data_IF_925923312236
#
_entry.id   IF_925923312236
#
_cell.length_a   1.000
_cell.length_b   1.000
_cell.length_c   1.000
_cell.angle_alpha   90.00
_cell.angle_beta   90.00
_cell.angle_gamma   90.00
#
_symmetry.space_group_name_H-M   'P 1'
#
loop_
_entity.id
_entity.type
_entity.pdbx_description
1 polymer ?
#
# COMPACT_ATOMS: atom_id res chain seq x y z
N UNK A 1 21.72 2.56 14.66
CA UNK A 1 19.50 3.11 14.31
C UNK A 1 19.71 4.55 13.52
N UNK A 2 18.88 4.35 12.80
CA UNK A 2 19.05 5.92 11.73
C UNK A 2 17.81 6.25 13.00
N UNK A 3 18.40 7.70 12.09
CA UNK A 3 17.62 9.69 13.24
C UNK A 3 16.82 9.69 12.26
N UNK A 4 15.52 9.31 13.01
CA UNK A 4 14.42 9.07 12.18
C UNK A 4 13.81 10.89 11.70
N UNK A 5 14.10 11.45 12.98
CA UNK A 5 13.84 13.34 12.85
C UNK A 5 14.29 13.73 12.27
N UNK A 6 15.31 13.53 11.19
CA UNK A 6 16.10 13.92 10.33
C UNK A 6 14.93 14.07 9.00
N UNK A 7 13.80 13.52 8.90
CA UNK A 7 12.83 13.50 7.81
C UNK A 7 11.97 15.11 7.92
N UNK A 8 12.17 15.17 9.37
CA UNK A 8 11.32 16.55 9.39
C UNK A 8 11.83 17.20 10.18
N UNK A 9 13.43 17.83 9.71
CA UNK A 9 14.15 19.02 10.34
C UNK A 9 13.63 20.01 9.80
N UNK A 10 13.25 20.29 8.17
CA UNK A 10 13.02 21.07 7.74
C UNK A 10 11.61 20.93 6.98
N UNK A 11 10.50 21.94 6.27
CA UNK A 11 9.87 21.51 5.70
C UNK A 11 9.97 21.15 3.72
N UNK A 12 9.21 20.11 3.31
CA UNK A 12 9.36 20.13 1.55
C UNK A 12 9.95 18.65 2.14
N UNK A 13 11.24 18.64 1.20
CA UNK A 13 11.87 16.83 0.56
C UNK A 13 12.68 16.75 1.47
N UNK A 14 12.43 15.42 1.69
CA UNK A 14 13.73 15.24 2.10
C UNK A 14 14.26 13.52 1.97
N UNK A 15 15.05 13.33 2.60
CA UNK A 15 15.74 11.58 1.88
C UNK A 15 16.61 11.15 3.22
N UNK A 16 16.46 9.46 3.33
CA UNK A 16 17.27 9.12 4.27
C UNK A 16 17.51 7.88 4.16
N UNK A 17 18.55 6.78 4.27
CA UNK A 17 18.54 5.67 4.42
C UNK A 17 18.11 4.76 5.21
N UNK A 18 17.49 3.92 5.32
CA UNK A 18 16.64 3.33 6.52
C UNK A 18 17.03 1.69 6.73
N UNK A 19 17.55 1.28 7.42
CA UNK A 19 17.60 -0.15 7.99
C UNK A 19 16.70 -0.94 8.85
N UNK A 20 15.59 -1.37 8.60
CA UNK A 20 14.92 -2.13 9.15
C UNK A 20 15.25 -3.28 9.90
N UNK A 21 15.04 -3.47 11.64
CA UNK A 21 15.53 -4.27 12.64
C UNK A 21 15.50 -5.69 11.50
N UNK A 22 14.45 -6.09 11.37
CA UNK A 22 14.16 -7.24 10.63
C UNK A 22 15.19 -7.97 9.08
N UNK A 23 15.70 -6.56 8.50
CA UNK A 23 16.65 -7.00 7.47
C UNK A 23 17.67 -6.03 7.30
N UNK A 24 18.57 -6.49 8.22
CA UNK A 24 19.58 -5.34 8.48
C UNK A 24 20.42 -5.10 7.70
N UNK A 25 20.67 -6.22 6.05
CA UNK A 25 21.42 -6.47 5.46
C UNK A 25 20.62 -5.99 4.20
N UNK A 26 19.49 -5.19 4.14
CA UNK A 26 18.86 -4.90 3.03
C UNK A 26 18.24 -3.36 3.55
N UNK A 27 18.80 -2.23 2.84
CA UNK A 27 18.48 -0.80 3.20
C UNK A 27 17.31 -0.77 2.42
N UNK A 28 16.86 0.38 3.17
CA UNK A 28 16.01 0.63 2.13
C UNK A 28 16.19 2.51 2.10
N UNK A 29 14.92 3.16 1.36
CA UNK A 29 14.93 4.56 1.26
C UNK A 29 14.02 5.50 1.72
N UNK A 30 13.89 5.74 2.76
CA UNK A 30 12.44 7.09 2.94
C UNK A 30 12.61 8.60 2.36
N UNK A 31 11.81 8.71 1.91
CA UNK A 31 11.77 9.98 0.80
C UNK A 31 10.26 10.96 1.48
N UNK A 32 10.53 11.93 2.42
CA UNK A 32 9.40 11.97 3.08
C UNK A 32 9.40 14.21 2.13
N UNK A 33 7.80 14.02 2.14
CA UNK A 33 6.75 15.36 1.84
C UNK A 33 6.80 15.87 3.37
N UNK A 34 7.23 16.92 3.82
CA UNK A 34 6.77 17.56 5.04
C UNK A 34 6.38 18.71 4.89
N UNK A 35 4.97 18.59 5.21
CA UNK A 35 4.23 20.08 5.20
C UNK A 35 4.60 21.22 5.88
N UNK A 36 4.40 22.40 5.51
CA UNK A 36 5.01 23.66 6.37
C UNK A 36 4.81 23.82 7.90
N UNK A 37 3.45 23.55 8.03
CA UNK A 37 2.93 23.15 9.56
C UNK A 37 3.08 22.28 9.99
N UNK A 38 4.01 21.71 10.76
CA UNK A 38 4.27 20.38 11.37
C UNK A 38 4.58 20.44 13.15
N UNK A 39 3.89 18.92 13.62
CA UNK A 39 4.22 18.96 14.79
C UNK A 39 3.98 17.36 15.05
N UNK A 40 4.38 16.81 15.75
CA UNK A 40 4.36 15.39 15.98
C UNK A 40 3.03 15.00 15.75
N UNK A 41 1.64 15.27 16.26
CA UNK A 41 0.48 15.36 15.87
C UNK A 41 0.15 14.86 14.32
N UNK A 42 0.58 15.61 13.66
CA UNK A 42 0.65 15.81 11.85
C UNK A 42 0.66 13.99 11.61
N UNK A 43 -0.52 13.91 10.77
CA UNK A 43 -0.91 12.63 11.07
C UNK A 43 0.20 12.17 9.86
N UNK A 44 0.67 11.09 9.69
CA UNK A 44 1.56 9.98 8.56
C UNK A 44 1.31 9.63 7.57
N UNK A 45 1.73 9.13 6.38
CA UNK A 45 1.25 8.49 5.34
C UNK A 45 1.89 8.26 4.84
N UNK A 46 1.93 6.72 5.08
CA UNK A 46 2.85 5.86 3.63
C UNK A 46 2.82 5.89 2.57
N UNK A 47 4.03 5.73 1.54
CA UNK A 47 3.49 5.88 0.38
C UNK A 47 3.92 5.27 -0.59
N UNK A 48 3.70 3.56 -1.24
CA UNK A 48 4.33 3.01 -1.89
C UNK A 48 4.11 3.08 -3.50
N UNK A 49 5.02 2.84 -3.59
CA UNK A 49 5.58 3.32 -5.49
C UNK A 49 5.66 1.68 -6.22
N UNK A 50 5.57 1.96 -7.91
CA UNK A 50 5.46 1.21 -8.74
C UNK A 50 6.70 0.31 -8.86
N UNK A 51 6.22 -0.43 -9.56
CA UNK A 51 7.46 -1.54 -10.55
C UNK A 51 8.35 -0.89 -10.80
N UNK A 52 8.76 0.41 -11.30
CA UNK A 52 10.27 1.28 -11.24
C UNK A 52 10.83 1.32 -10.19
N UNK A 53 10.51 1.10 -8.62
CA UNK A 53 11.29 1.38 -7.49
C UNK A 53 11.87 2.60 -7.74
N UNK A 54 10.72 3.53 -7.79
CA UNK A 54 11.02 5.28 -8.01
C UNK A 54 10.52 6.04 -6.74
N UNK A 55 10.81 5.66 -5.50
CA UNK A 55 10.48 6.10 -4.28
C UNK A 55 10.16 7.62 -3.84
N UNK A 56 11.62 8.31 -4.87
CA UNK A 56 11.56 9.55 -4.75
C UNK A 56 10.13 10.79 -5.27
N UNK A 57 9.91 9.99 -6.69
CA UNK A 57 9.05 10.45 -7.67
C UNK A 57 7.89 10.40 -6.80
N UNK A 58 7.44 9.09 -5.79
CA UNK A 58 5.98 9.02 -5.33
C UNK A 58 6.19 10.61 -3.90
N UNK A 59 7.33 10.17 -3.56
CA UNK A 59 7.65 11.81 -2.28
C UNK A 59 7.19 12.96 -3.09
N UNK A 60 7.50 12.69 -4.38
CA UNK A 60 7.84 14.42 -4.80
C UNK A 60 5.83 14.83 -5.67
N UNK A 61 5.28 13.24 -5.93
CA UNK A 61 3.85 13.30 -6.37
C UNK A 61 2.63 14.16 -4.77
N UNK A 62 3.35 13.96 -3.83
CA UNK A 62 2.70 14.70 -2.44
C UNK A 62 3.02 15.69 -2.21
N UNK A 63 4.74 16.11 -2.67
CA UNK A 63 5.08 17.29 -2.34
C UNK A 63 4.07 18.72 -2.20
N UNK A 64 3.17 18.70 -3.47
CA UNK A 64 2.45 19.77 -3.68
C UNK A 64 1.17 19.85 -3.09
N UNK A 65 0.83 18.22 -2.06
CA UNK A 65 -0.47 17.87 -1.71
C UNK A 65 -0.42 17.89 -0.06
N UNK A 66 1.12 17.81 0.97
CA UNK A 66 1.14 17.77 1.83
C UNK A 66 0.71 18.85 2.71
N UNK A 67 0.36 20.36 2.52
CA UNK A 67 0.44 21.48 3.05
C UNK A 67 -1.09 21.58 3.13
N UNK A 68 -1.97 21.25 1.86
CA UNK A 68 -3.46 21.43 1.72
C UNK A 68 -4.23 19.50 2.82
N UNK A 69 -3.89 18.77 2.82
CA UNK A 69 -3.59 17.53 3.01
C UNK A 69 -3.52 17.77 4.74
N UNK A 70 -2.34 18.47 4.92
CA UNK A 70 -1.69 18.38 6.51
C UNK A 70 -1.19 17.13 7.47
N UNK A 71 -0.38 16.40 6.46
CA UNK A 71 -0.18 15.14 6.45
C UNK A 71 1.73 15.27 6.45
N UNK A 72 2.47 14.36 6.89
CA UNK A 72 3.83 13.97 6.77
C UNK A 72 3.40 12.63 5.61
N UNK A 73 4.07 12.82 4.39
CA UNK A 73 4.04 11.65 3.85
C UNK A 73 5.36 11.04 3.31
N UNK A 74 5.72 9.57 3.26
CA UNK A 74 6.67 9.33 3.53
C UNK A 74 6.82 8.04 2.54
N UNK A 75 7.34 8.37 1.35
CA UNK A 75 7.15 7.44 0.26
C UNK A 75 8.70 6.03 0.64
N UNK A 76 8.36 5.05 0.99
CA UNK A 76 9.23 4.02 1.33
C UNK A 76 9.74 3.47 -0.03
N UNK A 77 11.02 3.50 -0.23
CA UNK A 77 11.68 3.06 -1.67
C UNK A 77 12.09 1.77 -1.16
N UNK A 78 11.90 0.88 -1.73
CA UNK A 78 12.26 -0.46 -1.80
C UNK A 78 13.42 -0.77 -2.93
N UNK A 79 14.81 -0.61 -2.70
CA UNK A 79 15.56 -0.61 -3.61
C UNK A 79 15.80 -2.60 -4.72
N UNK A 80 15.69 -2.20 -5.69
CA UNK A 80 15.72 -3.75 -6.51
C UNK A 80 16.80 -4.34 -5.96
N UNK A 81 18.06 -3.87 -6.18
CA UNK A 81 19.26 -4.09 -5.37
C UNK A 81 18.83 -4.84 -4.12
N UNK A 82 18.54 -4.20 -3.05
CA UNK A 82 18.08 -4.82 -1.65
C UNK A 82 16.89 -5.68 -1.69
N UNK A 83 15.97 -5.67 -2.78
CA UNK A 83 14.21 -6.22 -2.70
C UNK A 83 13.93 -6.35 -3.85
N UNK A 84 14.78 -7.23 -4.21
CA UNK A 84 14.57 -8.54 -5.96
C UNK A 84 13.81 -8.27 -6.41
N UNK A 85 13.39 -8.18 -7.24
CA UNK A 85 12.03 -8.76 -7.74
C UNK A 85 10.60 -8.89 -7.29
N UNK A 86 9.39 -9.32 -7.84
CA UNK A 86 8.29 -9.40 -7.19
C UNK A 86 7.99 -9.45 -5.79
N UNK A 87 8.69 -10.82 -5.44
CA UNK A 87 8.81 -11.11 -4.01
C UNK A 87 8.95 -10.45 -3.21
N UNK A 88 10.10 -9.85 -2.82
CA UNK A 88 10.35 -9.37 -1.85
C UNK A 88 10.27 -7.46 -1.77
N UNK A 89 9.24 -7.61 -2.43
CA UNK A 89 8.03 -6.13 -2.72
C UNK A 89 6.74 -6.10 -2.45
N UNK A 90 5.80 -6.72 -3.69
CA UNK A 90 4.25 -6.55 -3.74
C UNK A 90 3.93 -8.09 -3.63
N UNK A 91 4.72 -8.80 -3.11
CA UNK A 91 4.64 -10.21 -2.67
C UNK A 91 4.72 -10.73 -1.20
N UNK A 92 5.07 -9.44 -0.04
CA UNK A 92 5.28 -9.27 0.47
C UNK A 92 6.32 -10.30 1.10
N UNK A 93 7.15 -11.12 0.52
CA UNK A 93 8.67 -12.55 0.65
C UNK A 93 7.51 -13.19 1.19
N UNK A 94 6.10 -13.61 1.13
CA UNK A 94 5.63 -14.42 1.96
C UNK A 94 6.43 -15.88 1.51
N UNK A 95 6.56 -15.96 0.30
CA UNK A 95 7.24 -17.44 -0.38
C UNK A 95 8.27 -17.25 -0.91
N UNK A 96 9.38 -18.26 -0.47
CA UNK A 96 10.21 -18.11 -1.80
C UNK A 96 9.94 -18.52 -3.23
N UNK A 97 11.00 -18.35 -4.48
CA UNK A 97 10.85 -18.87 -5.70
C UNK A 97 10.13 -20.23 -5.90
N UNK A 98 10.58 -21.51 -5.16
CA UNK A 98 9.94 -22.66 -5.07
C UNK A 98 8.33 -22.29 -4.68
N UNK A 99 8.13 -21.73 -3.54
CA UNK A 99 6.39 -21.85 -3.09
C UNK A 99 6.89 -21.99 -1.90
N UNK A 100 8.08 -22.49 -1.34
CA UNK A 100 7.78 -22.82 0.41
C UNK A 100 7.74 -21.32 1.17
N UNK A 101 6.90 -21.51 1.94
CA UNK A 101 6.46 -20.56 2.84
C UNK A 101 7.50 -20.06 3.37
N UNK A 102 7.66 -18.53 3.62
CA UNK A 102 8.69 -17.86 5.20
C UNK A 102 7.95 -17.93 6.23
N UNK A 103 8.62 -17.74 6.90
CA UNK A 103 8.11 -17.26 8.47
C UNK A 103 7.88 -15.76 8.36
N UNK A 104 6.60 -15.80 9.47
CA UNK A 104 5.87 -14.34 9.45
C UNK A 104 7.34 -13.16 9.47
N UNK A 105 8.25 -13.14 10.41
CA UNK A 105 9.35 -12.17 10.84
C UNK A 105 9.93 -12.22 9.34
N UNK A 106 10.15 -12.65 8.57
CA UNK A 106 10.88 -12.34 7.18
C UNK A 106 9.49 -11.83 5.92
N UNK A 107 8.68 -11.35 6.22
CA UNK A 107 7.64 -11.11 5.97
C UNK A 107 7.69 -9.51 5.43
N UNK A 108 8.23 -8.69 4.63
CA UNK A 108 8.29 -7.37 4.46
C UNK A 108 7.14 -6.39 4.65
N UNK A 109 6.02 -7.30 4.37
CA UNK A 109 4.48 -6.33 4.87
C UNK A 109 4.72 -5.75 6.36
N UNK A 110 5.64 -6.61 7.19
CA UNK A 110 6.13 -5.82 8.67
C UNK A 110 7.49 -4.37 8.63
N UNK A 111 7.14 -4.48 7.38
CA UNK A 111 7.91 -2.94 7.29
C UNK A 111 7.81 -1.67 7.79
N UNK A 112 6.40 -1.98 6.96
CA UNK A 112 5.69 -0.36 7.70
C UNK A 112 5.16 -0.19 9.17
N UNK A 113 4.79 -1.39 9.61
CA UNK A 113 4.78 -1.14 10.74
C UNK A 113 5.85 -0.78 12.06
N UNK A 114 6.67 -1.61 11.63
CA UNK A 114 8.09 -1.51 12.67
C UNK A 114 8.56 0.06 12.07
N UNK A 115 8.52 0.65 10.96
CA UNK A 115 8.69 1.97 11.12
C UNK A 115 7.57 3.21 11.38
N UNK A 116 6.83 2.70 11.80
CA UNK A 116 6.08 3.53 12.25
C UNK A 116 6.06 3.53 13.82
N UNK A 117 6.40 2.63 14.47
CA UNK A 117 6.60 2.09 15.60
C UNK A 117 8.16 2.87 16.14
N UNK A 118 9.28 3.09 15.08
CA UNK A 118 10.45 3.99 15.50
C UNK A 118 10.07 5.24 15.25
N UNK A 119 9.16 5.68 14.50
CA UNK A 119 8.56 7.19 14.02
C UNK A 119 8.02 7.55 15.32
N UNK A 120 7.19 7.00 15.92
CA UNK A 120 6.89 6.89 17.42
C UNK A 120 8.16 7.20 18.50
N UNK A 121 8.72 6.10 18.45
CA UNK A 121 9.71 6.25 19.51
C UNK A 121 10.94 7.06 19.69
N UNK A 122 10.87 7.88 18.27
CA UNK A 122 12.09 8.57 18.37
C UNK A 122 11.56 10.62 17.99
N UNK A 123 9.99 9.94 18.25
CA UNK A 123 9.06 11.26 18.82
C UNK A 123 8.89 11.92 17.31
N UNK A 124 9.02 11.82 16.41
CA UNK A 124 8.82 12.21 14.93
C UNK A 124 7.08 11.67 14.79
N UNK A 125 6.16 11.05 15.30
CA UNK A 125 4.93 11.40 15.24
C UNK A 125 4.22 10.82 17.18
N UNK A 126 3.26 11.23 17.31
CA UNK A 126 2.55 11.24 18.62
C UNK A 126 1.24 10.07 18.38
N UNK A 127 0.76 10.32 16.77
CA UNK A 127 -0.25 9.74 16.31
C UNK A 127 -0.34 7.87 16.51
N UNK A 128 -1.47 7.44 16.58
CA UNK A 128 -1.63 5.84 16.74
C UNK A 128 -2.11 5.25 15.91
N UNK A 129 -1.80 5.76 14.99
CA UNK A 129 -1.81 5.21 13.28
C UNK A 129 -1.73 6.17 12.25
N UNK A 130 -1.67 5.25 10.88
CA UNK A 130 -0.78 6.24 9.61
C UNK A 130 -1.96 5.65 8.44
N UNK A 131 -1.99 6.60 7.81
CA UNK A 131 -2.64 6.20 6.34
C UNK A 131 -1.44 4.89 5.49
N UNK A 132 -2.12 4.95 4.36
CA UNK A 132 -1.44 3.63 3.27
C UNK A 132 -2.27 4.53 2.20
N UNK A 133 -0.87 4.22 1.04
CA UNK A 133 -1.54 4.99 -0.67
C UNK A 133 -0.57 4.24 -0.86
N UNK A 134 -0.75 3.34 -1.96
CA UNK A 134 -0.21 3.08 -3.16
C UNK A 134 -0.28 2.62 -4.32
N UNK A 135 0.35 2.95 -5.49
CA UNK A 135 -0.09 3.03 -6.78
C UNK A 135 0.52 1.82 -7.69
N UNK A 136 -0.29 0.97 -8.79
CA UNK A 136 0.28 -0.01 -9.74
C UNK A 136 1.51 -1.12 -8.51
N UNK A 137 2.37 -1.62 -8.34
CA UNK A 137 3.03 -2.53 -7.50
C UNK A 137 2.81 -1.80 -6.21
N UNK A 138 2.91 -0.51 -5.63
CA UNK A 138 2.31 -0.31 -4.64
C UNK A 138 0.77 -0.41 -4.25
N UNK A 139 -0.20 -0.36 -5.06
CA UNK A 139 -1.04 -0.88 -5.04
C UNK A 139 -1.28 -2.62 -4.22
N UNK A 140 -0.88 -3.39 -5.12
CA UNK A 140 -0.82 -4.65 -5.06
C UNK A 140 0.10 -4.71 -3.58
N UNK A 141 1.17 -3.69 -2.75
CA UNK A 141 1.74 -4.28 -1.91
C UNK A 141 0.40 -3.74 -0.90
N UNK A 142 0.06 -2.83 -0.62
CA UNK A 142 -1.22 -1.87 0.19
C UNK A 142 -2.19 -3.58 0.36
N UNK A 143 -2.84 -3.70 -0.46
CA UNK A 143 -4.15 -4.56 -0.73
C UNK A 143 -3.63 -5.68 -0.01
N UNK A 144 -2.38 -6.15 -0.67
CA UNK A 144 -2.14 -7.69 0.06
C UNK A 144 -1.59 -7.66 1.61
N UNK A 145 -1.01 -6.38 1.95
CA UNK A 145 -0.52 -6.24 3.54
C UNK A 145 -1.78 -6.20 4.47
N UNK A 146 -2.72 -5.49 3.96
CA UNK A 146 -3.81 -5.99 4.70
C UNK A 146 -4.70 -7.00 4.38
N UNK A 147 -4.67 -8.18 3.83
CA UNK A 147 -4.76 -9.29 3.77
C UNK A 147 -4.36 -10.68 4.89
N UNK A 148 -2.86 -9.74 5.48
CA UNK A 148 -2.30 -10.86 6.17
C UNK A 148 -2.02 -10.11 7.45
N UNK A 149 -3.11 -9.09 7.86
CA UNK A 149 -3.82 -8.87 9.14
C UNK A 149 -2.60 -7.44 9.53
N UNK A 150 -1.52 -6.86 8.79
CA UNK A 150 -1.09 -5.74 9.04
C UNK A 150 -1.98 -4.19 8.68
N UNK A 151 -3.04 -3.99 9.78
CA UNK A 151 -3.85 -2.95 9.57
C UNK A 151 -3.90 -2.56 10.90
N UNK A 152 -3.38 -3.11 12.34
CA UNK A 152 -4.30 -2.89 13.45
C UNK A 152 -3.69 -1.19 13.46
N UNK A 153 -3.10 -0.73 13.21
CA UNK A 153 -2.31 0.84 13.04
C UNK A 153 -2.59 1.69 11.88
N UNK A 154 -3.65 0.67 10.88
CA UNK A 154 -3.52 1.54 9.93
C UNK A 154 -5.15 2.29 9.56
N UNK A 155 -5.50 3.55 9.80
CA UNK A 155 -6.61 4.20 9.70
C UNK A 155 -7.33 4.31 8.25
N UNK A 156 -6.29 4.46 7.36
CA UNK A 156 -6.81 4.40 5.57
C UNK A 156 -6.12 4.07 5.11
N UNK A 157 -6.18 3.09 4.03
CA UNK A 157 -5.81 2.65 2.62
C UNK A 157 -6.32 2.92 1.78
N UNK A 158 -5.52 3.23 0.66
CA UNK A 158 -5.83 3.11 -0.52
C UNK A 158 -5.09 2.61 -1.58
N UNK A 159 -5.44 1.42 -2.56
CA UNK A 159 -5.02 0.40 -3.41
C UNK A 159 -5.34 1.29 -4.71
N UNK A 160 -4.54 1.79 -5.38
CA UNK A 160 -4.63 2.84 -6.68
C UNK A 160 -4.38 2.12 -7.97
N UNK A 161 -4.85 2.09 -8.85
CA UNK A 161 -4.19 0.66 -10.22
C UNK A 161 -3.70 -0.16 -10.08
N UNK A 162 -4.00 -0.92 -9.01
CA UNK A 162 -3.39 -2.09 -9.05
C UNK A 162 -2.98 -3.21 -10.10
N UNK A 163 -1.92 -3.92 -10.24
CA UNK A 163 -1.80 -4.82 -11.93
C UNK A 163 -2.45 -6.27 -11.39
N UNK A 164 -2.90 -6.75 -10.26
CA UNK A 164 -3.49 -7.56 -10.20
C UNK A 164 -4.24 -7.75 -8.44
N UNK A 165 -4.81 -8.64 -7.73
CA UNK A 165 -5.44 -8.42 -6.84
C UNK A 165 -5.13 -10.01 -5.90
N UNK A 166 -5.19 -9.80 -5.16
CA UNK A 166 -5.31 -11.18 -4.26
C UNK A 166 -6.80 -11.53 -3.44
N UNK A 167 -7.48 -11.66 -4.74
CA UNK A 167 -8.98 -12.03 -4.21
C UNK A 167 -9.54 -12.51 -2.80
N UNK A 168 -10.82 -12.21 -2.29
CA UNK A 168 -11.28 -12.30 -0.91
C UNK A 168 -11.70 -14.09 -1.24
N UNK A 169 -10.59 -14.98 -1.50
CA UNK A 169 -11.33 -16.15 -1.90
C UNK A 169 -10.15 -17.37 -1.32
N UNK A 170 -10.69 -18.16 -0.48
CA UNK A 170 -9.70 -19.11 0.23
C UNK A 170 -9.30 -20.03 -0.79
N UNK A 171 -10.33 -20.39 -1.74
CA UNK A 171 -10.13 -21.87 -2.37
C UNK A 171 -9.13 -21.49 -3.72
N UNK A 172 -9.03 -20.48 -4.27
CA UNK A 172 -8.13 -20.06 -4.90
C UNK A 172 -6.48 -19.53 -4.18
N UNK A 173 -5.39 -20.32 -4.89
CA UNK A 173 -3.77 -20.16 -4.12
C UNK A 173 -3.26 -18.35 -4.25
N UNK A 174 -2.46 -18.15 -3.35
CA UNK A 174 -1.80 -17.57 -3.81
C UNK A 174 -1.13 -17.05 -4.67
N UNK A 175 -0.53 -16.27 -5.43
CA UNK A 175 -0.99 -14.69 -5.13
C UNK A 175 -2.01 -13.93 -5.92
N UNK A 176 -3.30 -15.12 -6.49
CA UNK A 176 -4.17 -14.37 -7.06
C UNK A 176 -5.55 -14.72 -5.90
N UNK A 177 -5.32 -15.34 -5.17
CA UNK A 177 -6.77 -15.12 -3.91
C UNK A 177 -5.38 -15.81 -2.29
N UNK A 178 -6.42 -16.17 -1.70
CA UNK A 178 -5.83 -16.07 -0.27
C UNK A 178 -5.24 -17.54 0.18
N UNK A 179 -5.95 -18.47 -0.71
CA UNK A 179 -5.64 -20.06 -0.45
C UNK A 179 -4.47 -20.50 -0.08
N UNK A 180 -4.02 -21.18 0.57
CA UNK A 180 -2.53 -21.96 0.80
C UNK A 180 -1.77 -21.29 1.74
N UNK A 181 -2.52 -20.32 2.15
CA UNK A 181 -1.84 -19.13 3.45
C UNK A 181 -2.03 -19.38 4.64
N UNK A 182 -2.02 -18.80 5.49
CA UNK A 182 -2.37 -18.33 7.02
C UNK A 182 -3.47 -18.15 7.51
N UNK A 183 -4.34 -17.19 6.20
CA UNK A 183 -5.20 -16.61 6.39
C UNK A 183 -6.63 -17.45 6.40
N UNK A 184 -7.51 -18.02 7.38
CA UNK A 184 -8.60 -18.52 7.41
C UNK A 184 -9.59 -17.82 7.65
N UNK A 185 -11.13 -18.13 7.59
CA UNK A 185 -12.00 -17.72 7.64
C UNK A 185 -12.81 -16.11 8.44
N UNK A 186 -12.29 -16.65 9.46
CA UNK A 186 -12.23 -14.91 10.12
C UNK A 186 -11.23 -13.91 10.07
N UNK A 187 -9.95 -14.49 9.52
CA UNK A 187 -9.03 -13.55 9.03
C UNK A 187 -9.71 -12.69 7.71
N UNK A 188 -10.33 -13.44 6.89
CA UNK A 188 -11.10 -13.04 5.71
C UNK A 188 -12.20 -12.12 6.24
N UNK A 189 -13.22 -12.34 7.13
CA UNK A 189 -14.12 -11.68 7.55
C UNK A 189 -13.52 -10.27 8.23
N UNK A 190 -12.38 -10.43 8.82
CA UNK A 190 -11.94 -9.25 9.45
C UNK A 190 -11.04 -8.27 8.24
N UNK A 191 -11.06 -8.81 7.12
CA UNK A 191 -10.59 -8.03 6.00
C UNK A 191 -11.50 -7.63 5.46
N UNK A 192 -12.39 -8.45 5.10
CA UNK A 192 -13.40 -7.31 4.64
C UNK A 192 -14.67 -6.46 5.15
N UNK A 193 -14.53 -6.29 6.98
CA UNK A 193 -14.81 -5.34 7.67
C UNK A 193 -13.75 -4.11 7.50
N UNK A 194 -12.45 -4.25 7.31
CA UNK A 194 -11.47 -3.20 7.13
C UNK A 194 -11.84 -2.32 6.09
N UNK A 195 -11.61 -1.21 6.07
CA UNK A 195 -12.40 -0.29 4.79
C UNK A 195 -11.07 0.30 4.05
N UNK A 196 -11.42 -0.38 2.96
CA UNK A 196 -10.44 -0.33 1.79
C UNK A 196 -10.54 0.11 0.72
N UNK A 197 -10.07 1.50 0.91
CA UNK A 197 -10.68 2.36 -1.02
C UNK A 197 -9.60 1.76 -2.17
N UNK A 198 -10.36 1.32 -2.91
CA UNK A 198 -9.68 1.09 -4.41
C UNK A 198 -9.87 1.97 -5.22
N UNK A 199 -8.69 2.67 -5.81
CA UNK A 199 -9.24 4.01 -6.79
C UNK A 199 -8.63 3.36 -8.27
N UNK A 200 -9.85 3.45 -9.07
CA UNK A 200 -9.35 2.90 -10.62
C UNK A 200 -9.33 4.51 -11.59
N UNK A 201 -8.19 4.87 -11.85
CA UNK A 201 -8.28 5.20 -12.66
C UNK A 201 -9.62 5.08 -14.62
N UNK A 202 -10.14 5.80 -14.99
CA UNK A 202 -11.06 5.28 -15.87
C UNK A 202 -10.29 5.30 -17.37
N UNK A 203 -9.26 5.51 -17.82
CA UNK A 203 -8.40 5.52 -18.54
C UNK A 203 -7.50 4.73 -18.31
N UNK A 204 -7.06 3.96 -17.52
CA UNK A 204 -6.35 2.85 -17.27
C UNK A 204 -6.70 1.22 -17.78
N UNK A 205 -7.05 1.68 -19.34
CA UNK A 205 -7.53 0.29 -19.81
C UNK A 205 -6.82 -0.27 -20.70
N UNK A 206 -5.31 -0.18 -20.91
CA UNK A 206 -4.55 -0.42 -21.60
C UNK A 206 -4.45 -2.08 -21.10
N UNK A 207 -4.07 -2.89 -22.29
CA UNK A 207 -4.17 -4.37 -22.11
C UNK A 207 -2.74 -4.85 -22.52
N UNK A 208 -2.31 -4.04 -22.83
CA UNK A 208 -0.46 -4.27 -23.03
C UNK A 208 0.58 -3.45 -22.42
N UNK A 209 1.89 -3.35 -22.46
CA UNK A 209 2.77 -3.01 -22.21
C UNK A 209 3.98 -3.83 -20.87
N UNK A 210 5.20 -3.55 -20.99
CA UNK A 210 6.08 -4.37 -19.89
C UNK A 210 6.02 -4.46 -19.11
N UNK A 211 5.23 -4.00 -18.35
CA UNK A 211 4.89 -4.20 -17.06
C UNK A 211 3.42 -4.58 -17.02
N UNK A 212 2.56 -4.75 -17.76
CA UNK A 212 1.00 -5.19 -17.77
C UNK A 212 0.84 -6.74 -17.54
N UNK A 213 0.47 -7.72 -16.28
CA UNK A 213 0.26 -8.68 -15.97
C UNK A 213 -0.73 -8.91 -16.68
N UNK A 214 -0.18 -10.41 -17.82
CA UNK A 214 -1.12 -10.68 -18.85
C UNK A 214 -1.59 -12.59 -18.53
N UNK A 215 -0.70 -12.87 -17.49
CA UNK A 215 -1.15 -14.37 -17.54
C UNK A 215 -2.32 -14.57 -17.16
N UNK A 216 -2.68 -16.15 -17.47
CA UNK A 216 -3.78 -16.31 -17.45
C UNK A 216 -4.95 -16.05 -16.25
N UNK A 217 -4.20 -16.55 -14.99
CA UNK A 217 -5.09 -15.93 -13.95
C UNK A 217 -5.55 -14.67 -13.72
N UNK A 218 -3.92 -13.60 -14.33
CA UNK A 218 -4.17 -12.04 -14.32
C UNK A 218 -5.81 -11.84 -15.01
N UNK A 219 -5.67 -12.11 -16.04
CA UNK A 219 -6.67 -12.05 -17.46
C UNK A 219 -7.97 -12.37 -16.50
N UNK A 220 -8.64 -13.54 -15.85
CA UNK A 220 -9.51 -13.82 -14.96
C UNK A 220 -9.88 -12.85 -14.00
N UNK A 221 -9.20 -11.99 -13.86
CA UNK A 221 -9.64 -10.88 -12.40
C UNK A 221 -9.85 -9.72 -13.33
N UNK A 222 -9.80 -9.93 -14.82
CA UNK A 222 -10.19 -8.29 -15.60
C UNK A 222 -9.06 -8.01 -16.93
N UNK A 223 -9.41 -7.92 -18.24
CA UNK A 223 -9.07 -7.55 -19.40
C UNK A 223 -7.93 -6.27 -19.06
N UNK A 224 -8.65 -5.52 -17.87
CA UNK A 224 -7.58 -4.05 -17.72
C UNK A 224 -7.33 -3.94 -16.48
N UNK A 225 -6.67 -3.54 -15.97
CA UNK A 225 -6.46 -2.37 -14.60
C UNK A 225 -7.99 -2.36 -13.88
N UNK A 226 -8.42 -1.25 -14.45
CA UNK A 226 -9.81 -0.96 -14.36
C UNK A 226 -10.89 -1.66 -13.70
N UNK A 227 -11.18 -2.28 -15.09
CA UNK A 227 -12.02 -4.26 -14.89
C UNK A 227 -11.09 -4.57 -13.20
N UNK A 228 -10.27 -4.64 -13.40
CA UNK A 228 -9.62 -5.79 -12.42
C UNK A 228 -10.22 -5.08 -11.05
N UNK A 229 -10.02 -3.34 -10.84
CA UNK A 229 -10.03 -3.09 -9.22
C UNK A 229 -11.95 -2.67 -8.79
N UNK A 230 -12.48 -2.61 -10.34
CA UNK A 230 -14.35 -3.53 -9.83
C UNK A 230 -14.38 -4.22 -10.01
N UNK A 231 -13.68 -5.54 -10.04
CA UNK A 231 -14.07 -7.13 -10.21
C UNK A 231 -13.68 -7.49 -8.62
N UNK A 232 -12.14 -6.62 -8.11
CA UNK A 232 -11.89 -7.15 -6.87
C UNK A 232 -13.05 -6.47 -5.64
N UNK A 233 -13.41 -5.25 -6.19
CA UNK A 233 -14.03 -4.68 -5.06
C UNK A 233 -15.75 -5.50 -4.93
N UNK A 234 -16.19 -6.06 -5.84
CA UNK A 234 -17.31 -6.61 -6.28
C UNK A 234 -17.16 -8.08 -5.37
N UNK A 235 -16.56 -8.78 -5.61
CA UNK A 235 -15.70 -9.88 -5.59
C UNK A 235 -16.25 -9.50 -3.24
N UNK A 236 -15.21 -8.78 -3.08
CA UNK A 236 -15.34 -8.00 -1.78
C UNK A 236 -16.79 -8.75 -0.95
N UNK A 237 -17.85 -7.76 -1.62
CA UNK A 237 -19.22 -7.86 -1.15
C UNK A 237 -19.87 -9.72 -1.52
N UNK A 238 -19.42 -9.69 -2.18
CA UNK A 238 -20.01 -11.31 -2.93
C UNK A 238 -19.35 -11.82 -1.75
N UNK A 239 -18.23 -12.32 -1.38
CA UNK A 239 -17.30 -13.23 0.00
C UNK A 239 -18.01 -13.24 1.03
N UNK A 240 -18.62 -11.57 1.30
CA UNK A 240 -18.87 -10.78 2.87
C UNK A 240 -20.63 -11.26 2.53
N UNK A 241 -21.28 -11.21 1.19
CA UNK A 241 -22.70 -12.23 1.34
C UNK A 241 -22.43 -13.62 1.49
N UNK A 242 -21.79 -14.06 1.35
CA UNK A 242 -21.29 -15.74 1.60
C UNK A 242 -21.23 -15.99 2.75
N UNK A 243 -20.28 -15.10 3.05
CA UNK A 243 -20.05 -15.29 5.09
C UNK A 243 -20.77 -14.64 5.89
N UNK A 244 -22.61 -14.20 5.68
CA UNK A 244 -23.22 -13.47 6.39
C UNK A 244 -22.14 -12.26 6.94
N UNK A 245 -21.58 -11.29 6.38
CA UNK A 245 -21.01 -10.57 7.40
C UNK A 245 -20.93 -8.95 6.40
N UNK A 246 -20.49 -7.55 7.20
CA UNK A 246 -20.34 -6.70 5.93
C UNK A 246 -19.14 -6.36 5.02
N UNK A 247 -19.17 -5.94 4.43
CA UNK A 247 -17.82 -5.38 3.08
C UNK A 247 -17.59 -3.93 3.33
N UNK A 248 -16.84 -3.71 3.52
CA UNK A 248 -16.61 -1.93 3.92
C UNK A 248 -15.57 -1.30 2.72
N UNK A 249 -15.45 -2.22 1.88
CA UNK A 249 -14.55 -1.59 0.43
C UNK A 249 -15.48 -0.98 -0.38
N UNK A 250 -15.20 -0.27 -0.72
CA UNK A 250 -15.34 0.75 -1.65
C UNK A 250 -14.42 0.75 -3.06
N UNK A 251 -15.04 0.99 -4.05
CA UNK A 251 -13.89 1.75 -5.82
C UNK A 251 -14.50 2.86 -5.68
N UNK A 252 -13.31 3.87 -5.62
CA UNK A 252 -13.32 5.16 -6.46
C UNK A 252 -12.50 5.32 -8.10
N UNK A 253 -14.07 5.87 -8.79
CA UNK A 253 -12.99 5.88 -10.28
C UNK A 253 -12.68 7.61 -10.20
N UNK A 254 -11.54 7.37 -10.67
CA UNK A 254 -10.66 8.70 -11.06
C UNK A 254 -11.04 8.55 -12.73
N UNK A 255 -11.77 9.94 -13.10
CA UNK A 255 -12.15 10.30 -14.32
C UNK A 255 -10.85 10.48 -14.91
N UNK A 256 -10.56 10.34 -16.16
CA UNK A 256 -9.75 10.62 -17.11
C UNK A 256 -8.03 10.70 -16.58
N UNK A 257 -8.12 9.69 -15.59
CA UNK A 257 -6.61 8.86 -15.29
C UNK A 257 -6.40 7.89 -15.48
N UNK A 258 -5.14 7.47 -16.56
CA UNK A 258 -4.69 6.27 -17.03
C UNK A 258 -3.66 5.51 -15.93
N UNK A 259 -2.64 4.93 -16.43
CA UNK A 259 -2.07 4.39 -15.40
C UNK A 259 -0.64 5.48 -14.84
N UNK A 260 -1.34 6.51 -13.95
CA UNK A 260 0.19 7.44 -13.94
C UNK A 260 -0.13 7.61 -12.09
N UNK A 261 0.55 7.67 -11.92
CA UNK A 261 1.23 7.64 -10.10
C UNK A 261 0.98 9.18 -9.94
N UNK A 262 1.07 9.89 -10.50
CA UNK A 262 0.69 11.44 -10.21
C UNK A 262 -0.55 12.02 -9.68
N UNK A 263 -1.47 11.10 -10.81
CA UNK A 263 -3.13 11.58 -10.94
C UNK A 263 -3.64 10.81 -10.11
N UNK A 264 -2.84 9.67 -9.50
CA UNK A 264 -4.28 9.07 -8.96
C UNK A 264 -3.55 9.25 -7.05
N UNK A 265 -2.41 9.97 -6.85
CA UNK A 265 -1.84 10.25 -6.09
C UNK A 265 -2.65 12.05 -5.75
N UNK A 266 -2.49 12.40 -6.89
CA UNK A 266 -3.49 13.87 -6.69
C UNK A 266 -4.95 13.74 -5.81
N UNK A 267 -5.49 12.48 -7.01
CA UNK A 267 -6.65 12.02 -6.30
C UNK A 267 -7.10 11.47 -5.30
N UNK A 268 -6.01 10.64 -4.62
CA UNK A 268 -5.89 9.89 -3.26
C UNK A 268 -6.02 11.38 -2.03
N UNK A 269 -5.63 12.45 -2.29
CA UNK A 269 -5.48 13.09 -0.86
C UNK A 269 -6.37 13.97 -0.94
N UNK A 270 -7.26 14.14 -1.29
CA UNK A 270 -8.45 13.98 -0.57
C UNK A 270 -9.38 13.01 0.57
N UNK A 271 -8.93 12.30 -0.03
CA UNK A 271 -9.27 10.88 0.54
C UNK A 271 -8.89 10.29 1.74
N UNK A 272 -7.31 10.86 1.52
CA UNK A 272 -6.68 10.34 3.11
C UNK A 272 -6.78 11.63 3.66
N UNK A 273 -6.82 12.99 3.20
CA UNK A 273 -6.99 13.81 4.20
C UNK A 273 -7.89 13.84 5.22
N UNK A 274 -9.09 13.42 4.78
CA UNK A 274 -10.13 13.38 5.49
C UNK A 274 -10.58 12.62 6.53
N UNK A 275 -9.94 11.24 5.90
CA UNK A 275 -10.05 10.23 6.96
C UNK A 275 -8.63 10.03 7.99
N UNK A 276 -7.84 10.73 8.20
CA UNK A 276 -6.37 10.95 8.94
C UNK A 276 -6.75 11.97 9.55
N UNK A 277 -7.68 12.94 9.84
CA UNK A 277 -8.47 13.40 9.69
C UNK A 277 -9.67 13.62 11.11
N UNK A 278 -10.53 13.21 10.55
CA UNK A 278 -11.92 12.35 10.90
C UNK A 278 -11.77 11.39 11.91
N UNK A 279 -10.45 10.50 12.44
CA UNK A 279 -10.37 9.45 13.61
C UNK A 279 -9.54 10.19 14.62
N UNK A 280 -9.30 11.75 14.61
CA UNK A 280 -8.93 12.16 15.43
C UNK A 280 -9.72 12.33 16.88
#
# INVERSE_FOLDING_TARGET
>A
MTELTRLVDAPGASSLPYVDPAFPDRPLVLHAARPRQYDAATPVLFAHHGVRRNGRDYRDYWLDLVDEARVLAIAIEFPEASFPEYLWYHFGNLHTKDGTPNPREAWTFGIDVRLFEQLHAQGVTSRQSYGLFGHSAGGQYVHRMLSFGFRDEVAVAVSANAGTYAMPDLSTPWPFGLGETDVDTEGLRALLAFPITVMAGTEDVLTTGRFFPKGPRSMRQGATRYERAQNYVQSGHAAAAALHTSCAWKVIDVPGVGHDGKGMSAAAGPVVAAALHDGS
#
